data_IF_080670858173
#
_entry.id   IF_080670858173
#
_cell.length_a   1.000
_cell.length_b   1.000
_cell.length_c   1.000
_cell.angle_alpha   90.00
_cell.angle_beta   90.00
_cell.angle_gamma   90.00
#
_symmetry.space_group_name_H-M   'P 1'
#
loop_
_entity.id
_entity.type
_entity.pdbx_description
1 polymer ?
#
# COMPACT_ATOMS: atom_id res chain seq x y z
N UNK A 1 15.31 -31.57 7.81
CA UNK A 1 16.23 -30.12 8.00
C UNK A 1 15.22 -29.11 8.38
N UNK A 2 14.82 -29.19 9.27
CA UNK A 2 13.78 -28.51 10.59
C UNK A 2 14.08 -26.97 10.67
N UNK A 3 13.47 -26.09 9.48
CA UNK A 3 13.97 -24.74 9.73
C UNK A 3 12.76 -24.01 10.32
N UNK A 4 13.19 -24.16 11.68
CA UNK A 4 12.31 -23.71 12.29
C UNK A 4 12.31 -22.15 12.17
N UNK A 5 11.75 -21.25 11.26
CA UNK A 5 11.45 -19.91 11.64
C UNK A 5 11.33 -19.77 12.82
N UNK A 6 12.09 -19.12 13.78
CA UNK A 6 11.40 -18.52 14.69
C UNK A 6 10.44 -17.15 14.42
N UNK A 7 8.93 -17.57 14.86
CA UNK A 7 8.52 -16.54 14.68
C UNK A 7 8.52 -15.74 15.89
N UNK A 8 8.76 -14.04 14.75
CA UNK A 8 8.95 -13.29 15.85
C UNK A 8 7.64 -12.46 16.36
N UNK A 9 6.98 -13.15 17.02
CA UNK A 9 5.64 -13.07 17.79
C UNK A 9 5.90 -13.08 19.42
N UNK A 10 5.54 -12.31 20.41
CA UNK A 10 6.36 -12.95 21.49
C UNK A 10 5.26 -13.74 22.28
N UNK A 11 5.11 -14.44 23.21
CA UNK A 11 4.53 -15.76 23.71
C UNK A 11 3.53 -15.04 24.39
N UNK A 12 3.42 -13.81 24.76
CA UNK A 12 2.36 -13.03 25.71
C UNK A 12 1.31 -12.38 24.72
N UNK A 13 2.08 -11.89 23.27
CA UNK A 13 1.52 -11.29 22.13
C UNK A 13 0.25 -12.82 21.57
N UNK A 14 0.54 -14.15 21.69
CA UNK A 14 0.07 -15.52 21.09
C UNK A 14 -0.44 -15.72 22.10
N UNK A 15 -0.38 -15.66 23.59
CA UNK A 15 -1.41 -16.26 24.05
C UNK A 15 -2.38 -14.94 24.40
N UNK A 16 -2.33 -13.61 24.30
CA UNK A 16 -3.46 -12.44 24.08
C UNK A 16 -4.30 -12.78 22.93
N UNK A 17 -4.04 -13.71 21.51
CA UNK A 17 -4.87 -13.21 20.56
C UNK A 17 -5.62 -14.26 20.72
N UNK A 18 -4.94 -15.89 21.49
CA UNK A 18 -5.41 -16.95 21.46
C UNK A 18 -7.00 -17.05 22.16
N UNK A 19 -6.45 -15.72 23.51
CA UNK A 19 -7.69 -15.91 24.44
C UNK A 19 -8.70 -15.35 24.45
N UNK A 20 -8.28 -14.06 23.05
CA UNK A 20 -9.18 -13.28 22.30
C UNK A 20 -10.31 -13.83 21.76
N UNK A 21 -9.52 -14.68 20.82
CA UNK A 21 -10.18 -15.39 19.59
C UNK A 21 -10.48 -17.04 19.88
N UNK A 22 -10.13 -17.50 20.80
CA UNK A 22 -10.57 -19.01 21.18
C UNK A 22 -9.37 -19.81 20.95
N UNK A 23 -8.96 -19.43 19.79
CA UNK A 23 -7.89 -20.48 19.16
C UNK A 23 -6.58 -19.50 18.61
N UNK A 24 -5.30 -20.30 18.43
CA UNK A 24 -4.42 -19.80 18.05
C UNK A 24 -4.02 -19.95 16.29
N UNK A 25 -4.54 -18.66 15.67
CA UNK A 25 -4.15 -18.13 14.34
C UNK A 25 -2.79 -18.63 13.53
N UNK A 26 -2.50 -19.01 12.53
CA UNK A 26 -1.74 -19.12 12.07
C UNK A 26 -0.56 -17.94 12.08
N UNK A 27 0.46 -17.87 12.36
CA UNK A 27 1.94 -16.35 11.82
C UNK A 27 0.97 -16.05 10.49
N UNK A 28 0.83 -15.98 9.59
CA UNK A 28 0.42 -14.88 8.43
C UNK A 28 -0.74 -14.59 8.48
N UNK A 29 -1.87 -15.21 8.93
CA UNK A 29 -3.28 -14.84 9.75
C UNK A 29 -3.08 -13.51 10.31
N UNK A 30 -2.13 -14.04 11.31
CA UNK A 30 -1.84 -12.38 12.00
C UNK A 30 -1.08 -11.21 11.80
N UNK A 31 -0.25 -12.12 11.33
CA UNK A 31 0.59 -10.73 9.97
C UNK A 31 -0.21 -10.12 9.40
N UNK A 32 -1.22 -10.42 8.48
CA UNK A 32 -2.44 -10.00 7.49
C UNK A 32 -3.26 -9.06 8.20
N UNK A 33 -3.45 -9.74 9.53
CA UNK A 33 -4.34 -9.00 10.35
C UNK A 33 -3.84 -7.28 10.83
N UNK A 34 -2.90 -7.71 11.04
CA UNK A 34 -1.45 -6.39 11.73
C UNK A 34 -1.54 -5.37 10.72
N UNK A 35 -1.31 -6.02 9.21
CA UNK A 35 -0.90 -5.16 8.20
C UNK A 35 -2.12 -4.37 7.83
N UNK A 36 -3.32 -5.14 7.83
CA UNK A 36 -4.72 -4.37 7.62
C UNK A 36 -4.49 -2.91 8.69
N UNK A 37 -4.75 -3.59 9.67
CA UNK A 37 -4.81 -2.47 11.47
C UNK A 37 -4.18 -1.13 10.79
N UNK A 38 -2.87 -1.42 10.32
CA UNK A 38 -1.77 -0.59 10.24
C UNK A 38 -2.00 0.53 8.65
N UNK A 39 -2.84 -0.11 8.25
CA UNK A 39 -3.28 0.47 7.18
C UNK A 39 -4.72 1.18 6.91
N UNK A 40 -5.24 1.06 8.01
CA UNK A 40 -6.86 1.49 8.73
C UNK A 40 -6.17 3.19 9.03
N UNK A 41 -6.45 4.09 7.91
CA UNK A 41 -6.59 5.54 8.00
C UNK A 41 -6.87 6.26 9.34
N UNK A 42 -8.12 5.20 9.98
CA UNK A 42 -8.84 5.98 11.12
C UNK A 42 -7.92 5.66 12.57
N UNK A 43 -7.03 4.05 12.07
CA UNK A 43 -6.03 3.80 13.25
C UNK A 43 -4.75 4.82 13.23
N UNK A 44 -4.60 5.32 12.33
CA UNK A 44 -3.32 6.05 12.38
C UNK A 44 -3.42 7.49 12.34
N UNK A 45 -4.66 8.09 12.17
CA UNK A 45 -5.06 9.49 12.36
C UNK A 45 -5.51 9.26 14.12
N UNK A 46 -6.47 8.39 15.08
CA UNK A 46 -6.28 8.63 16.42
C UNK A 46 -5.23 8.13 17.09
N UNK A 47 -4.17 7.25 16.47
CA UNK A 47 -3.03 7.37 17.51
C UNK A 47 -1.64 7.87 16.76
N UNK A 48 -1.83 8.85 16.11
CA UNK A 48 -0.87 9.35 15.35
C UNK A 48 0.44 10.11 16.29
N UNK A 49 0.21 10.76 17.46
CA UNK A 49 0.87 11.52 18.13
C UNK A 49 1.50 9.87 18.95
N UNK A 50 1.27 8.76 19.59
CA UNK A 50 1.56 7.86 19.90
C UNK A 50 2.84 7.22 19.23
N UNK A 51 1.93 7.24 17.72
CA UNK A 51 3.12 6.35 16.40
C UNK A 51 4.05 7.14 16.53
N UNK A 52 4.42 8.70 16.66
CA UNK A 52 5.52 9.23 16.72
C UNK A 52 6.34 9.09 17.59
N UNK A 53 6.10 8.38 18.52
CA UNK A 53 7.11 8.24 19.97
C UNK A 53 7.64 6.71 20.72
N UNK A 54 6.64 6.02 20.26
CA UNK A 54 7.07 3.98 20.24
C UNK A 54 5.95 3.66 19.54
N UNK A 55 6.51 2.18 19.55
CA UNK A 55 5.95 1.63 18.36
C UNK A 55 4.37 1.22 18.62
N UNK A 56 4.08 0.83 17.40
CA UNK A 56 2.71 0.82 17.17
C UNK A 56 1.95 -0.46 17.91
N UNK A 57 0.99 -0.18 18.64
CA UNK A 57 0.02 -1.00 19.32
C UNK A 57 -0.94 -1.81 18.55
N UNK A 58 -0.92 -3.09 18.66
CA UNK A 58 -1.77 -3.53 17.73
C UNK A 58 -3.40 -3.95 18.50
N UNK A 59 -4.61 -3.38 18.43
CA UNK A 59 -5.71 -3.75 18.83
C UNK A 59 -6.16 -5.07 18.35
N UNK A 60 -7.02 -5.81 18.88
CA UNK A 60 -7.19 -7.54 18.81
C UNK A 60 -8.82 -7.24 19.64
N UNK A 61 -9.33 -8.03 18.43
CA UNK A 61 -10.81 -7.95 18.23
C UNK A 61 -10.91 -9.29 18.89
N UNK A 62 -12.34 -9.42 19.21
CA UNK A 62 -12.76 -11.18 19.41
C UNK A 62 -13.77 -11.45 18.39
N UNK A 63 -14.11 -10.84 17.34
CA UNK A 63 -15.00 -10.82 16.80
C UNK A 63 -14.46 -12.05 15.42
N UNK A 64 -14.25 -13.19 15.95
CA UNK A 64 -13.52 -14.07 14.49
C UNK A 64 -13.94 -13.59 13.47
N UNK A 65 -15.34 -12.96 12.88
CA UNK A 65 -15.37 -12.51 11.56
C UNK A 65 -14.48 -11.52 11.00
N UNK A 66 -14.52 -10.88 11.93
CA UNK A 66 -13.49 -9.78 11.77
C UNK A 66 -12.05 -9.79 11.69
N UNK A 67 -11.79 -10.41 12.56
CA UNK A 67 -10.50 -10.92 12.81
C UNK A 67 -9.95 -11.18 10.98
N UNK A 68 -10.81 -12.68 10.65
CA UNK A 68 -10.53 -12.73 9.16
C UNK A 68 -11.03 -11.91 8.18
N UNK A 69 -11.65 -11.27 8.11
CA UNK A 69 -12.17 -10.25 7.35
C UNK A 69 -10.97 -8.93 6.97
N UNK A 70 -10.60 -8.61 8.12
CA UNK A 70 -9.32 -7.96 7.91
C UNK A 70 -7.64 -8.55 7.56
N UNK A 71 -7.77 -9.91 7.82
CA UNK A 71 -6.84 -10.62 7.49
C UNK A 71 -6.82 -10.63 5.50
N UNK A 72 -7.95 -11.10 5.23
CA UNK A 72 -8.51 -11.00 3.98
C UNK A 72 -7.76 -9.86 3.45
N UNK A 73 -8.17 -8.83 3.44
CA UNK A 73 -7.61 -7.11 3.24
C UNK A 73 -6.02 -6.68 3.59
N UNK A 74 -5.85 -7.55 4.13
CA UNK A 74 -4.14 -7.45 4.70
C UNK A 74 -2.90 -8.43 3.63
N UNK A 75 -3.90 -9.74 3.23
CA UNK A 75 -2.93 -10.54 2.45
C UNK A 75 -3.28 -9.82 1.02
N UNK A 76 -4.51 -9.15 0.39
CA UNK A 76 -4.90 -8.82 -0.54
C UNK A 76 -3.43 -7.64 -0.45
N UNK A 77 -3.30 -6.51 0.33
CA UNK A 77 -2.84 -5.14 0.17
C UNK A 77 -1.52 -5.77 0.36
N UNK A 78 -0.58 -7.16 0.84
CA UNK A 78 0.52 -7.43 1.04
C UNK A 78 0.76 -7.91 -0.90
N UNK A 79 -0.32 -8.35 -1.12
CA UNK A 79 0.44 -9.04 -2.73
C UNK A 79 0.12 -7.98 -3.33
N UNK A 80 -0.39 -6.91 -3.73
CA UNK A 80 0.05 -5.40 -4.15
C UNK A 80 1.14 -4.84 -3.84
N UNK A 81 1.87 -4.82 -2.49
CA UNK A 81 2.69 -3.94 -2.39
C UNK A 81 4.18 -5.31 -2.70
N UNK A 82 4.06 -6.63 -2.80
CA UNK A 82 4.70 -7.24 -3.18
C UNK A 82 4.83 -7.26 -4.66
N UNK A 83 4.42 -6.50 -5.77
CA UNK A 83 3.91 -6.87 -6.69
C UNK A 83 3.41 -7.94 -7.49
N UNK A 84 3.12 -8.84 -7.08
CA UNK A 84 2.17 -10.24 -6.72
C UNK A 84 0.80 -10.21 -7.59
N UNK A 85 0.17 -9.43 -6.91
CA UNK A 85 -1.52 -9.56 -7.41
C UNK A 85 -1.86 -9.12 -8.87
N UNK A 86 -2.48 -10.07 -9.08
CA UNK A 86 -3.06 -9.98 -10.74
C UNK A 86 -3.40 -8.91 -10.78
N UNK A 87 -4.34 -7.97 -10.17
CA UNK A 87 -4.78 -6.97 -10.22
C UNK A 87 -4.01 -5.65 -11.18
N UNK A 88 -2.63 -5.61 -11.06
CA UNK A 88 -1.29 -5.07 -11.28
C UNK A 88 -1.77 -4.96 -12.91
N UNK A 89 -1.94 -6.27 -13.14
CA UNK A 89 -1.63 -6.44 -14.79
C UNK A 89 -3.59 -5.53 -15.34
N UNK A 90 -4.10 -5.15 -14.76
CA UNK A 90 -4.79 -4.45 -15.38
C UNK A 90 -4.99 -3.13 -15.46
N UNK A 91 -4.43 -2.24 -15.99
CA UNK A 91 -3.79 -1.11 -16.11
C UNK A 91 -4.62 -0.09 -16.07
N UNK A 92 -4.84 1.13 -15.12
CA UNK A 92 -5.55 2.49 -15.20
C UNK A 92 -5.30 3.28 -15.71
N UNK A 93 -3.90 3.25 -16.15
CA UNK A 93 -3.29 4.70 -17.09
C UNK A 93 -2.87 3.94 -18.38
N UNK A 94 -2.26 5.12 -19.32
CA UNK A 94 -1.86 4.77 -20.53
C UNK A 94 -0.84 5.71 -20.68
N UNK A 95 0.46 5.31 -21.26
CA UNK A 95 1.65 5.88 -21.26
C UNK A 95 1.57 6.62 -22.76
N UNK A 96 1.42 7.93 -23.34
CA UNK A 96 1.67 8.55 -24.38
C UNK A 96 3.36 9.36 -24.64
N UNK A 97 3.63 8.81 -25.94
CA UNK A 97 4.80 9.66 -25.79
C UNK A 97 4.54 10.33 -27.57
N UNK A 98 5.14 11.48 -27.04
CA UNK A 98 4.83 12.67 -28.21
C UNK A 98 6.44 13.28 -28.69
N UNK A 99 7.18 12.38 -28.69
CA UNK A 99 8.82 12.64 -29.74
C UNK A 99 9.73 13.07 -27.94
N UNK A 100 9.37 12.82 -27.57
CA UNK A 100 10.62 13.04 -26.04
C UNK A 100 11.20 12.04 -25.61
N UNK A 101 11.14 10.63 -26.60
CA UNK A 101 11.91 9.40 -26.09
C UNK A 101 11.88 8.95 -24.60
N UNK A 102 10.86 9.29 -24.08
CA UNK A 102 10.75 8.58 -23.01
C UNK A 102 11.52 9.02 -21.64
N UNK A 103 12.55 10.09 -21.99
CA UNK A 103 13.38 10.88 -21.32
C UNK A 103 12.66 11.47 -20.16
N UNK A 104 13.29 11.17 -18.85
CA UNK A 104 12.40 12.38 -17.74
C UNK A 104 13.69 13.37 -17.44
N UNK A 105 12.60 14.50 -17.58
CA UNK A 105 13.82 15.90 -17.52
C UNK A 105 13.88 16.49 -16.47
N UNK A 106 14.30 17.16 -16.32
CA UNK A 106 14.91 18.26 -15.13
C UNK A 106 13.39 19.27 -14.67
N UNK A 107 13.00 18.99 -13.62
CA UNK A 107 11.62 19.94 -13.74
C UNK A 107 9.94 19.18 -13.90
N UNK A 108 10.33 17.99 -13.97
CA UNK A 108 9.25 17.18 -14.36
C UNK A 108 9.76 15.75 -13.45
N UNK A 109 8.32 14.69 -12.54
CA UNK A 109 6.96 15.09 -13.50
C UNK A 109 6.37 16.51 -13.05
N UNK A 110 5.46 16.76 -13.78
CA UNK A 110 3.93 17.78 -13.71
C UNK A 110 2.90 16.76 -13.85
N UNK A 111 2.18 17.08 -12.63
CA UNK A 111 0.62 16.57 -12.82
C UNK A 111 -0.49 17.47 -12.91
N UNK A 112 -1.07 17.36 -14.18
CA UNK A 112 -2.55 17.69 -14.42
C UNK A 112 -3.40 17.33 -15.34
N UNK A 113 -4.74 17.40 -15.16
CA UNK A 113 -5.83 16.45 -15.01
C UNK A 113 -5.51 15.62 -15.71
N UNK A 114 -5.19 14.51 -14.55
CA UNK A 114 -5.40 13.04 -14.31
C UNK A 114 -3.79 12.56 -15.15
N UNK A 115 -3.08 13.63 -16.06
CA UNK A 115 -2.04 13.29 -16.45
C UNK A 115 -0.45 13.61 -15.61
N UNK A 116 0.31 12.58 -15.18
CA UNK A 116 1.52 12.97 -15.40
C UNK A 116 2.85 13.33 -16.52
N UNK A 117 3.15 14.47 -17.07
CA UNK A 117 4.42 14.73 -17.91
C UNK A 117 5.58 14.76 -17.20
N UNK A 118 6.11 14.06 -17.82
CA UNK A 118 7.77 13.47 -17.71
C UNK A 118 8.86 14.00 -18.23
N UNK A 119 8.44 15.26 -19.70
CA UNK A 119 9.74 15.94 -19.87
C UNK A 119 8.86 16.92 -20.66
N UNK A 120 9.52 17.54 -21.18
CA UNK A 120 9.09 19.14 -21.53
C UNK A 120 8.53 19.13 -23.14
N UNK A 121 8.99 18.22 -23.91
CA UNK A 121 8.06 17.61 -25.00
C UNK A 121 6.85 16.85 -24.83
N UNK A 122 6.56 16.68 -24.17
CA UNK A 122 4.85 15.90 -23.89
C UNK A 122 4.45 14.72 -23.27
N UNK A 123 5.71 13.97 -23.54
CA UNK A 123 5.75 12.15 -22.52
C UNK A 123 4.96 12.73 -21.57
N UNK A 124 3.93 11.49 -21.18
CA UNK A 124 2.86 10.93 -20.28
C UNK A 124 2.73 10.12 -20.21
N UNK A 125 1.69 9.89 -18.50
CA UNK A 125 1.16 8.81 -18.15
C UNK A 125 -0.35 9.79 -18.13
N UNK A 126 -1.56 9.14 -18.32
CA UNK A 126 -2.82 9.58 -18.40
C UNK A 126 -3.46 8.77 -17.71
N UNK A 127 -4.62 8.94 -17.32
CA UNK A 127 -5.62 7.98 -16.39
C UNK A 127 -4.82 8.48 -14.81
N UNK A 128 -3.71 8.79 -14.66
CA UNK A 128 -3.26 9.10 -13.43
C UNK A 128 -4.61 9.68 -11.78
N UNK A 129 -5.35 8.93 -11.29
CA UNK A 129 -6.33 9.77 -10.50
C UNK A 129 -5.48 10.76 -8.95
N UNK A 130 -6.06 11.41 -9.04
CA UNK A 130 -5.33 12.68 -7.70
C UNK A 130 -5.24 11.99 -7.12
N UNK A 131 -5.64 11.44 -5.84
CA UNK A 131 -5.74 10.42 -5.14
C UNK A 131 -4.68 9.75 -4.89
N UNK A 132 -3.78 8.87 -6.05
CA UNK A 132 -2.80 8.39 -6.54
C UNK A 132 -2.17 9.16 -6.70
N UNK A 133 -1.34 10.45 -6.98
CA UNK A 133 -0.94 11.35 -7.36
C UNK A 133 -0.37 11.65 -5.88
N UNK A 134 -1.61 12.33 -5.33
CA UNK A 134 -0.83 12.96 -3.90
C UNK A 134 -1.16 11.75 -2.87
N UNK A 135 -0.72 10.32 -2.85
CA UNK A 135 -0.28 9.56 -1.87
C UNK A 135 0.24 9.27 -1.45
N UNK A 136 0.85 9.60 -0.52
CA UNK A 136 1.86 9.15 0.64
C UNK A 136 2.44 7.99 1.46
N UNK A 137 3.43 7.38 0.95
CA UNK A 137 4.16 5.96 2.30
C UNK A 137 5.20 7.15 2.60
N UNK A 138 4.83 7.10 4.14
CA UNK A 138 6.32 7.90 5.14
C UNK A 138 5.90 9.10 4.33
N UNK A 139 7.16 9.75 4.31
CA UNK A 139 7.32 11.32 3.97
C UNK A 139 7.31 11.63 2.23
N UNK A 140 7.15 10.03 1.25
CA UNK A 140 7.12 10.41 0.05
C UNK A 140 6.30 10.07 -0.85
N UNK A 141 5.88 10.69 -1.46
CA UNK A 141 4.88 10.89 -2.49
C UNK A 141 5.10 9.79 -3.68
N UNK A 142 5.06 8.51 -3.86
CA UNK A 142 5.45 7.56 -4.18
C UNK A 142 5.26 7.63 -6.03
N UNK A 143 4.36 8.20 -6.68
CA UNK A 143 4.18 8.26 -7.98
C UNK A 143 5.43 9.24 -8.37
N UNK A 144 5.39 10.42 -7.55
CA UNK A 144 6.56 11.43 -8.02
C UNK A 144 7.92 11.01 -7.65
N UNK A 145 7.97 10.19 -6.47
CA UNK A 145 9.46 10.03 -6.04
C UNK A 145 10.29 9.27 -7.08
N UNK A 146 9.41 7.90 -7.56
CA UNK A 146 9.80 6.76 -8.35
C UNK A 146 10.05 7.63 -9.80
N UNK A 147 9.74 8.60 -10.31
CA UNK A 147 10.14 9.59 -11.33
C UNK A 147 11.04 10.26 -11.53
N UNK A 148 11.41 11.00 -10.19
CA UNK A 148 12.08 11.92 -10.05
C UNK A 148 13.32 11.37 -9.40
N UNK A 149 13.62 10.22 -9.40
CA UNK A 149 14.67 9.16 -9.09
C UNK A 149 15.65 8.62 -10.09
N UNK A 150 14.03 8.94 -11.32
CA UNK A 150 14.78 8.18 -13.01
C UNK A 150 15.61 9.66 -13.82
N UNK A 151 15.66 10.90 -13.06
CA UNK A 151 15.57 12.20 -13.80
C UNK A 151 17.21 11.73 -14.73
N UNK A 152 17.12 12.36 -15.79
CA UNK A 152 17.89 11.86 -16.53
C UNK A 152 18.28 11.21 -17.17
N UNK A 153 16.96 9.90 -17.12
CA UNK A 153 17.29 8.50 -17.80
C UNK A 153 15.59 8.68 -18.80
N UNK A 154 16.04 7.91 -20.02
CA UNK A 154 15.00 7.01 -20.49
C UNK A 154 14.38 5.97 -20.09
N UNK A 155 13.18 5.68 -20.06
CA UNK A 155 12.51 5.14 -19.14
C UNK A 155 12.46 3.86 -20.17
N UNK A 156 12.25 2.35 -20.04
CA UNK A 156 12.18 0.71 -21.02
C UNK A 156 10.88 1.19 -20.87
N UNK A 157 10.39 0.39 -21.95
CA UNK A 157 9.21 -0.49 -21.55
C UNK A 157 9.06 -1.22 -20.26
N UNK A 158 9.77 -1.81 -19.99
CA UNK A 158 9.48 -1.82 -18.39
C UNK A 158 9.41 -1.61 -16.88
N UNK A 159 10.27 0.01 -17.07
CA UNK A 159 9.87 0.78 -16.58
C UNK A 159 8.91 1.89 -16.52
N UNK A 160 8.39 1.82 -17.82
CA UNK A 160 6.74 2.39 -17.67
C UNK A 160 5.79 1.57 -17.36
N UNK A 161 5.84 0.07 -17.80
CA UNK A 161 5.08 -1.03 -17.29
C UNK A 161 4.78 -1.00 -15.86
N UNK A 162 6.37 -1.06 -15.22
CA UNK A 162 6.24 -0.83 -13.99
C UNK A 162 5.81 0.42 -12.84
N UNK A 163 5.80 1.71 -13.68
CA UNK A 163 5.00 2.57 -12.97
C UNK A 163 3.55 2.25 -13.51
N UNK A 164 2.95 2.10 -14.34
CA UNK A 164 1.55 1.76 -14.43
C UNK A 164 0.98 0.67 -13.42
N UNK A 165 1.50 -0.36 -13.21
CA UNK A 165 1.55 -1.36 -12.23
C UNK A 165 1.56 -0.53 -10.69
N UNK A 166 2.63 0.60 -10.22
CA UNK A 166 2.70 1.21 -9.24
C UNK A 166 1.47 1.92 -8.93
N UNK A 167 0.51 2.74 -10.49
CA UNK A 167 0.00 3.54 -9.84
C UNK A 167 -1.33 2.34 -9.56
N UNK A 168 -1.70 1.06 -10.16
CA UNK A 168 -2.75 0.57 -9.78
C UNK A 168 -2.42 -0.31 -8.33
N UNK A 169 -1.31 -0.42 -7.76
CA UNK A 169 -1.16 -0.91 -6.63
C UNK A 169 -1.81 0.08 -5.80
N UNK A 170 -1.46 1.54 -5.41
CA UNK A 170 -1.72 2.67 -4.81
C UNK A 170 -3.10 3.03 -4.96
N UNK A 171 -3.57 2.77 -6.02
CA UNK A 171 -4.98 2.81 -6.04
C UNK A 171 -5.87 2.15 -5.33
N UNK A 172 -5.60 0.58 -5.23
CA UNK A 172 -6.12 -0.54 -4.77
C UNK A 172 -6.10 -0.55 -3.18
N UNK A 173 -5.03 0.20 -3.28
CA UNK A 173 -4.25 -0.23 -1.89
C UNK A 173 -4.85 1.34 -0.81
N UNK A 174 -5.76 2.73 -1.69
CA UNK A 174 -6.60 3.21 -1.39
C UNK A 174 -7.89 2.90 -1.07
N UNK A 175 -8.21 2.28 -2.09
CA UNK A 175 -9.90 1.26 -1.90
C UNK A 175 -9.68 0.66 -0.82
N UNK A 176 -9.16 -0.59 -0.48
CA UNK A 176 -8.63 -1.25 0.64
C UNK A 176 -8.58 -0.88 1.86
N UNK A 177 -7.91 0.16 2.23
CA UNK A 177 -8.04 1.27 3.15
C UNK A 177 -9.50 2.03 3.83
N UNK A 178 -9.94 2.30 2.89
CA UNK A 178 -11.55 2.69 2.89
C UNK A 178 -12.39 1.35 3.51
N UNK A 179 -12.21 0.32 2.40
CA UNK A 179 -12.79 -1.20 3.54
C UNK A 179 -12.41 -1.25 4.51
N UNK A 180 -11.14 -1.53 5.01
CA UNK A 180 -10.74 -1.48 6.19
C UNK A 180 -11.70 -0.80 7.38
N UNK A 181 -11.79 0.55 7.10
CA UNK A 181 -12.01 1.47 7.63
C UNK A 181 -13.60 1.48 8.17
N UNK A 182 -14.27 1.29 7.05
CA UNK A 182 -15.80 0.54 7.22
C UNK A 182 -16.21 -0.93 7.46
N UNK A 183 -14.98 -1.80 7.74
CA UNK A 183 -15.38 -2.70 8.47
C UNK A 183 -14.89 -2.87 9.71
N UNK A 184 -14.32 -2.22 10.42
CA UNK A 184 -13.71 -1.66 11.58
C UNK A 184 -15.35 -0.95 12.14
N UNK A 185 -15.55 -1.69 13.04
CA UNK A 185 -17.24 -0.59 13.79
C UNK A 185 -16.65 0.64 14.79
N UNK A 186 -15.90 0.17 15.39
CA UNK A 186 -15.17 1.26 16.45
C UNK A 186 -13.53 1.29 17.19
N UNK A 187 -12.85 2.02 17.63
CA UNK A 187 -11.78 1.98 17.89
C UNK A 187 -12.15 2.20 19.31
N UNK A 188 -11.59 1.73 20.21
CA UNK A 188 -10.55 0.83 20.21
C UNK A 188 -11.41 -0.86 20.10
N UNK A 189 -10.89 -1.54 19.05
CA UNK A 189 -11.93 -2.67 18.34
C UNK A 189 -11.84 -3.33 19.35
N UNK A 190 -12.97 -4.02 19.64
CA UNK A 190 -13.73 -4.91 20.29
C UNK A 190 -13.92 -6.60 20.24
#
# INVERSE_FOLDING_TARGET
MHFILELALSDEFLAAITKKLGYTPTPEAIFYYIYAVFHSPTYRDRYKEFLKIDFPRVPLTSDDRLFRQLGQYGEELVALHLMKSPKLDQHITEFVEVGGNSLVDAGHPKYADGAVTINKKGDKFTGVPESVWNFYVGGYQVCQKWLKDRKGRQLSPEDIQHYQKVVVALHETIALMAKIDEAIPSFPIE
#
